data_IF_413416496138
#
_entry.id   IF_413416496138
#
_cell.length_a   1.000
_cell.length_b   1.000
_cell.length_c   1.000
_cell.angle_alpha   90.00
_cell.angle_beta   90.00
_cell.angle_gamma   90.00
#
_symmetry.space_group_name_H-M   'P 1'
#
loop_
_entity.id
_entity.type
_entity.pdbx_description
1 polymer ?
#
# COMPACT_ATOMS: atom_id res chain seq x y z
N UNK A 1 2.53 46.60 20.49
CA UNK A 1 3.15 44.74 21.06
C UNK A 1 1.88 44.45 21.13
N UNK A 2 0.70 44.39 20.93
CA UNK A 2 -0.09 43.61 21.10
C UNK A 2 -0.55 43.03 19.88
N UNK A 3 -0.66 43.81 19.14
CA UNK A 3 -1.25 43.80 17.18
C UNK A 3 -0.64 42.74 16.80
N UNK A 4 1.08 42.97 17.04
CA UNK A 4 2.23 42.37 16.25
C UNK A 4 2.00 40.75 16.75
N UNK A 5 1.91 40.42 17.99
CA UNK A 5 1.36 38.70 18.81
C UNK A 5 0.17 38.87 17.92
N UNK A 6 -0.65 39.39 17.65
CA UNK A 6 -1.82 38.82 16.75
C UNK A 6 -1.57 38.31 15.13
N UNK A 7 -0.49 38.76 14.79
CA UNK A 7 -0.22 38.74 12.97
C UNK A 7 0.72 37.69 13.01
N UNK A 8 1.21 37.61 14.04
CA UNK A 8 2.37 36.42 13.94
C UNK A 8 1.07 34.91 14.58
N UNK A 9 0.33 34.68 15.20
CA UNK A 9 -0.65 33.42 14.71
C UNK A 9 -1.39 33.91 14.25
N UNK A 10 -1.62 34.60 13.43
CA UNK A 10 -2.79 34.35 12.17
C UNK A 10 -1.66 33.71 10.83
N UNK A 11 -0.37 33.72 10.77
CA UNK A 11 0.42 33.74 9.99
C UNK A 11 0.87 32.05 9.79
N UNK A 12 1.02 31.77 11.18
CA UNK A 12 1.07 30.54 11.95
C UNK A 12 -0.14 29.57 11.14
N UNK A 13 -0.63 29.58 11.06
CA UNK A 13 -2.20 28.45 10.97
C UNK A 13 -2.27 28.93 9.87
N UNK A 14 -1.98 29.75 9.04
CA UNK A 14 -2.09 29.44 7.47
C UNK A 14 -1.09 28.88 6.81
N UNK A 15 0.59 28.44 7.35
CA UNK A 15 1.39 27.55 7.13
C UNK A 15 1.27 26.39 7.06
N UNK A 16 -0.04 25.89 8.02
CA UNK A 16 -0.17 24.47 8.00
C UNK A 16 -1.04 23.96 7.52
N UNK A 17 -1.79 24.30 6.25
CA UNK A 17 -2.55 24.19 5.45
C UNK A 17 -1.72 24.40 4.02
N UNK A 18 -0.51 24.35 3.93
CA UNK A 18 0.30 24.41 2.85
C UNK A 18 1.41 23.50 3.06
N UNK A 19 1.30 22.25 3.55
CA UNK A 19 2.34 21.16 3.77
C UNK A 19 1.97 20.07 2.53
N UNK A 20 2.98 19.92 1.85
CA UNK A 20 2.80 18.53 0.68
C UNK A 20 2.49 17.85 1.46
N UNK A 21 1.68 17.25 1.22
CA UNK A 21 0.64 15.46 1.73
C UNK A 21 2.37 14.98 1.34
N UNK A 22 3.11 14.21 2.09
CA UNK A 22 3.92 13.47 2.00
C UNK A 22 3.17 12.07 1.70
N UNK A 23 3.82 11.71 -0.07
CA UNK A 23 3.73 10.35 -0.44
C UNK A 23 3.86 9.80 0.51
N UNK A 24 3.05 9.02 0.90
CA UNK A 24 2.77 7.38 1.54
C UNK A 24 3.52 6.39 1.37
N UNK A 25 4.78 5.88 1.68
CA UNK A 25 6.09 5.29 1.30
C UNK A 25 5.29 3.83 0.94
N UNK A 26 5.82 2.60 -0.28
CA UNK A 26 5.97 1.34 -0.03
C UNK A 26 6.26 0.61 0.62
N UNK A 27 5.61 0.26 1.88
CA UNK A 27 6.08 -0.72 2.91
C UNK A 27 5.68 -2.03 3.07
N UNK A 28 4.36 -2.51 2.25
CA UNK A 28 4.08 -3.73 2.46
C UNK A 28 3.13 -3.79 0.83
N UNK A 29 2.45 -5.09 0.68
CA UNK A 29 2.04 -5.36 -0.25
C UNK A 29 1.56 -6.63 -0.07
N UNK A 30 0.36 -6.89 -0.31
CA UNK A 30 -1.15 -7.97 -0.17
C UNK A 30 -0.86 -8.29 -1.73
N UNK A 31 -0.40 -9.71 -1.99
CA UNK A 31 -1.10 -10.49 -3.51
C UNK A 31 -1.93 -11.72 -3.42
N UNK A 32 -2.95 -11.87 -3.83
CA UNK A 32 -3.97 -12.28 -3.78
C UNK A 32 -4.09 -12.96 -5.59
N UNK A 33 -3.77 -14.28 -5.68
CA UNK A 33 -3.51 -14.82 -7.68
C UNK A 33 -3.82 -16.24 -7.07
N UNK A 34 -4.54 -16.85 -7.90
CA UNK A 34 -5.12 -18.68 -8.30
C UNK A 34 -3.55 -19.29 -7.92
N UNK A 35 -4.03 -20.50 -8.03
CA UNK A 35 -2.77 -21.59 -8.00
C UNK A 35 -1.73 -21.34 -7.94
N UNK A 36 -0.67 -21.85 -7.27
CA UNK A 36 0.78 -21.25 -7.31
C UNK A 36 1.33 -22.70 -8.63
N UNK A 37 0.48 -23.88 -8.68
CA UNK A 37 1.28 -24.37 -9.90
C UNK A 37 0.93 -23.81 -11.38
N UNK A 38 0.23 -22.87 -11.25
CA UNK A 38 0.47 -21.87 -12.83
C UNK A 38 1.34 -21.47 -13.12
N UNK A 39 2.59 -21.21 -13.58
CA UNK A 39 3.79 -20.49 -13.73
C UNK A 39 3.45 -19.05 -14.34
N UNK A 40 2.49 -19.11 -14.95
CA UNK A 40 2.00 -17.62 -15.43
C UNK A 40 1.86 -16.68 -13.99
N UNK A 41 1.53 -17.34 -12.55
CA UNK A 41 1.41 -16.84 -11.52
C UNK A 41 2.62 -16.91 -10.66
N UNK A 42 3.59 -17.23 -10.94
CA UNK A 42 4.75 -17.24 -10.17
C UNK A 42 5.45 -16.18 -10.79
N UNK A 43 5.31 -16.09 -12.27
CA UNK A 43 6.18 -14.84 -13.19
C UNK A 43 5.69 -13.51 -12.17
N UNK A 44 4.44 -13.25 -12.54
CA UNK A 44 2.97 -12.39 -11.99
C UNK A 44 3.90 -11.66 -10.34
N UNK A 45 3.82 -13.10 -9.63
CA UNK A 45 4.36 -12.32 -8.01
C UNK A 45 5.98 -11.95 -8.30
N UNK A 46 6.83 -12.41 -9.26
CA UNK A 46 8.07 -11.96 -9.23
C UNK A 46 7.96 -10.77 -9.97
N UNK A 47 7.25 -10.16 -10.82
CA UNK A 47 7.29 -9.25 -11.41
C UNK A 47 6.79 -8.05 -10.74
N UNK A 48 6.02 -8.35 -10.12
CA UNK A 48 5.44 -7.26 -8.94
C UNK A 48 6.43 -7.11 -7.89
N UNK A 49 6.95 -7.97 -7.34
CA UNK A 49 8.17 -7.73 -6.38
C UNK A 49 9.43 -7.40 -6.92
N UNK A 50 9.99 -7.53 -7.66
CA UNK A 50 10.60 -6.82 -8.47
C UNK A 50 10.24 -5.66 -8.81
N UNK A 51 9.51 -4.88 -9.14
CA UNK A 51 9.08 -3.65 -9.12
C UNK A 51 8.63 -2.80 -8.05
N UNK A 52 8.20 -3.54 -7.04
CA UNK A 52 8.29 -3.16 -5.59
C UNK A 52 9.52 -2.32 -5.05
N UNK A 53 10.35 -3.79 -5.28
CA UNK A 53 11.89 -3.43 -4.84
C UNK A 53 12.77 -2.41 -5.50
N UNK A 54 12.35 -2.14 -7.00
CA UNK A 54 12.65 -1.04 -7.21
C UNK A 54 11.91 0.79 -6.75
N UNK A 55 11.07 0.79 -5.84
CA UNK A 55 10.62 1.62 -5.31
C UNK A 55 10.61 1.62 -4.13
N UNK A 56 10.87 0.33 -3.02
CA UNK A 56 11.31 0.57 -1.54
C UNK A 56 12.03 -0.91 -1.98
N UNK A 57 13.67 -1.08 -1.75
CA UNK A 57 14.48 -2.10 -1.72
C UNK A 57 13.98 -3.13 -0.10
N UNK A 58 13.46 -2.32 0.39
CA UNK A 58 13.06 -3.47 1.70
C UNK A 58 11.51 -3.44 2.13
N UNK A 59 10.39 -3.23 0.81
CA UNK A 59 9.25 -3.39 0.90
C UNK A 59 8.74 -5.25 0.74
N UNK A 60 8.07 -5.53 2.02
CA UNK A 60 7.84 -6.56 2.29
C UNK A 60 6.50 -7.12 1.44
N UNK A 61 6.43 -8.17 0.68
CA UNK A 61 5.93 -8.95 0.27
C UNK A 61 5.11 -10.12 0.38
N UNK A 62 3.90 -10.10 0.42
CA UNK A 62 3.12 -11.11 0.68
C UNK A 62 2.03 -12.11 -0.32
N UNK A 63 2.59 -12.73 -0.90
CA UNK A 63 1.60 -13.46 -1.82
C UNK A 63 0.81 -14.97 -1.34
N UNK A 64 -0.48 -14.93 -1.34
CA UNK A 64 -1.54 -15.97 -1.04
C UNK A 64 -2.05 -16.60 -2.58
N UNK A 65 -2.64 -17.61 -1.96
CA UNK A 65 -3.11 -18.22 -3.19
C UNK A 65 -4.98 -18.30 -2.80
N UNK A 66 -5.39 -18.04 -3.52
CA UNK A 66 -6.94 -17.87 -3.37
C UNK A 66 -7.99 -19.45 -3.99
N UNK A 67 -6.72 -20.09 -4.99
CA UNK A 67 -7.21 -21.31 -5.63
C UNK A 67 -8.58 -21.21 -6.26
N UNK A 68 -9.05 -20.28 -6.60
CA UNK A 68 -9.99 -20.19 -7.60
C UNK A 68 -11.70 -20.27 -6.20
N UNK A 69 -10.92 -19.89 -5.42
CA UNK A 69 -11.99 -19.75 -4.34
C UNK A 69 -12.52 -18.24 -3.93
N UNK A 70 -13.98 -18.18 -4.16
CA UNK A 70 -14.04 -16.60 -3.83
C UNK A 70 -14.06 -16.16 -2.32
N UNK A 71 -14.57 -16.73 -1.33
CA UNK A 71 -14.64 -16.93 -0.06
C UNK A 71 -13.55 -16.65 0.50
N UNK A 72 -12.15 -17.35 -0.04
CA UNK A 72 -11.19 -17.07 0.70
C UNK A 72 -10.32 -16.34 -0.51
N UNK A 73 -10.70 -15.53 -1.16
CA UNK A 73 -10.25 -14.20 -1.79
C UNK A 73 -10.77 -13.42 -0.75
N UNK A 74 -11.86 -13.40 -0.54
CA UNK A 74 -12.48 -12.18 0.64
C UNK A 74 -11.58 -12.34 1.82
N UNK A 75 -11.78 -13.36 2.41
CA UNK A 75 -10.70 -13.68 3.99
C UNK A 75 -9.82 -12.82 3.60
N UNK A 76 -8.91 -13.66 2.51
CA UNK A 76 -7.56 -13.28 1.99
C UNK A 76 -7.11 -10.99 1.89
N UNK A 77 -7.90 -10.46 1.46
CA UNK A 77 -8.02 -9.38 1.75
C UNK A 77 -8.64 -8.46 2.61
N UNK A 78 -9.76 -8.73 3.96
CA UNK A 78 -9.74 -8.24 4.96
C UNK A 78 -7.97 -8.73 5.35
N UNK A 79 -7.30 -9.73 5.92
CA UNK A 79 -6.07 -10.20 6.33
C UNK A 79 -5.34 -9.06 5.67
N UNK A 80 -5.63 -8.90 4.64
CA UNK A 80 -4.17 -7.43 4.24
C UNK A 80 -4.69 -6.60 4.54
N UNK A 81 -6.15 -6.37 4.84
CA UNK A 81 -6.09 -4.88 5.74
C UNK A 81 -5.59 -4.51 6.52
N UNK A 82 -6.24 -5.92 7.16
CA UNK A 82 -5.55 -5.97 8.94
C UNK A 82 -4.08 -5.82 8.78
N UNK A 83 -3.22 -6.53 8.39
CA UNK A 83 -1.99 -6.00 8.34
C UNK A 83 -1.24 -4.84 7.79
N UNK A 84 -2.04 -4.09 6.97
CA UNK A 84 -2.00 -2.29 7.10
C UNK A 84 -1.01 -2.78 5.78
N UNK A 85 -1.04 -3.43 4.93
CA UNK A 85 -0.58 -3.20 3.75
C UNK A 85 -1.21 -1.92 2.69
N UNK A 86 -0.24 -1.46 2.34
CA UNK A 86 -0.04 -0.17 1.55
C UNK A 86 -0.71 0.10 0.07
N UNK A 87 -0.76 -1.66 -0.83
CA UNK A 87 -0.91 -2.07 -2.02
C UNK A 87 -1.85 -3.47 -1.80
N UNK A 88 -2.57 -3.71 -2.17
CA UNK A 88 -3.46 -5.17 -2.63
C UNK A 88 -3.73 -5.53 -4.14
N UNK A 89 -2.47 -6.65 -4.70
CA UNK A 89 -2.28 -6.97 -6.23
C UNK A 89 -3.33 -7.95 -5.74
N UNK A 90 -4.63 -7.66 -6.72
CA UNK A 90 -5.64 -8.52 -6.88
C UNK A 90 -5.78 -9.32 -8.29
N UNK A 91 -6.00 -10.52 -8.46
CA UNK A 91 -6.07 -10.99 -9.97
C UNK A 91 -8.14 -11.26 -9.77
N UNK A 92 -8.61 -10.60 -10.19
CA UNK A 92 -10.38 -11.32 -10.92
C UNK A 92 -10.14 -12.48 -11.29
N UNK A 93 -11.47 -13.23 -11.37
CA UNK A 93 -11.78 -14.61 -11.76
C UNK A 93 -11.94 -14.08 -13.65
#
# INVERSE_FOLDING_TARGET
>A
MRALSKLLVGTALAAAIAMPAAAKGLNKIGISVGPFGNPFFVATIKGIGDSAKKINPNVQVTSVSADYDLNKQVSQIDSFIAAGVDIIMLRAF
#
